data_IF_302736490732
#
_entry.id   IF_302736490732
#
_cell.length_a   1.000
_cell.length_b   1.000
_cell.length_c   1.000
_cell.angle_alpha   90.00
_cell.angle_beta   90.00
_cell.angle_gamma   90.00
#
_symmetry.space_group_name_H-M   'P 1'
#
loop_
_entity.id
_entity.type
_entity.pdbx_description
1 polymer ?
#
# COMPACT_ATOMS: atom_id res chain seq x y z
N UNK A 1 -8.44 -10.98 25.15
CA UNK A 1 -7.39 -10.61 23.87
C UNK A 1 -7.81 -9.35 23.26
N UNK A 2 -8.80 -8.70 23.25
CA UNK A 2 -8.92 -7.29 22.93
C UNK A 2 -8.15 -6.09 23.89
N UNK A 3 -8.31 -6.51 25.73
CA UNK A 3 -7.80 -5.84 26.28
C UNK A 3 -6.37 -6.08 26.70
N UNK A 4 -5.54 -6.82 26.00
CA UNK A 4 -4.02 -7.30 26.20
C UNK A 4 -3.43 -6.26 25.25
N UNK A 5 -4.53 -6.41 23.67
CA UNK A 5 -3.78 -5.61 22.27
C UNK A 5 -4.42 -4.07 22.82
N UNK A 6 -4.76 -3.40 23.53
CA UNK A 6 -4.92 -2.04 23.86
C UNK A 6 -4.07 -1.29 24.59
N UNK A 7 -3.54 -2.18 25.56
CA UNK A 7 -2.12 -2.21 26.69
C UNK A 7 -1.19 -2.56 26.15
N UNK A 8 -1.17 -3.21 25.29
CA UNK A 8 0.40 -3.19 24.33
C UNK A 8 0.32 -2.38 23.63
N UNK A 9 -0.66 -1.54 22.73
CA UNK A 9 -0.88 -0.27 22.23
C UNK A 9 -0.29 0.75 22.93
N UNK A 10 -1.13 0.92 23.87
CA UNK A 10 -0.77 2.00 24.61
C UNK A 10 0.69 2.57 25.44
N UNK A 11 2.02 1.66 25.09
CA UNK A 11 3.14 1.61 25.65
C UNK A 11 3.67 1.32 24.20
N UNK A 12 3.21 1.01 22.94
CA UNK A 12 4.02 1.28 21.59
C UNK A 12 3.96 2.42 20.83
N UNK A 13 5.26 2.47 20.03
CA UNK A 13 5.65 3.90 19.19
C UNK A 13 4.81 3.07 17.96
N UNK A 14 4.02 4.02 17.29
CA UNK A 14 3.30 4.01 16.25
C UNK A 14 4.17 4.60 15.05
N UNK A 15 4.67 3.50 13.92
CA UNK A 15 4.73 4.43 12.42
C UNK A 15 4.02 4.65 11.54
N UNK A 16 3.49 5.37 11.13
CA UNK A 16 2.65 5.79 9.65
C UNK A 16 3.38 5.40 8.69
N UNK A 17 3.15 4.36 7.68
CA UNK A 17 3.39 3.94 6.78
C UNK A 17 3.11 4.17 5.03
N UNK A 18 1.85 5.27 5.43
CA UNK A 18 1.36 5.82 4.53
C UNK A 18 2.55 7.25 3.69
N UNK A 19 2.40 6.86 2.63
CA UNK A 19 3.28 7.62 1.68
C UNK A 19 2.21 8.92 1.59
N UNK A 20 2.23 10.61 1.55
CA UNK A 20 1.71 11.48 1.20
C UNK A 20 0.69 11.33 -0.05
N UNK A 21 -0.45 11.31 0.00
CA UNK A 21 -1.12 11.73 -0.90
C UNK A 21 -1.69 13.05 -1.76
N UNK A 22 -1.03 13.80 -3.07
CA UNK A 22 -1.37 14.91 -3.42
C UNK A 22 -1.28 14.37 -5.01
N UNK A 23 -1.88 15.52 -5.42
CA UNK A 23 -2.28 16.04 -7.41
C UNK A 23 -0.95 15.99 -7.60
N UNK A 24 -0.45 14.68 -8.39
CA UNK A 24 0.74 14.64 -9.19
C UNK A 24 1.68 13.92 -8.47
N UNK A 25 1.71 13.21 -7.55
CA UNK A 25 2.50 11.98 -6.31
C UNK A 25 2.32 11.22 -7.77
N UNK A 26 3.44 10.02 -7.64
CA UNK A 26 4.17 9.02 -8.19
C UNK A 26 2.97 8.15 -8.27
N UNK A 27 2.83 7.60 -9.27
CA UNK A 27 2.28 7.11 -10.14
C UNK A 27 2.45 6.15 -11.27
N UNK A 28 2.46 4.80 -11.26
CA UNK A 28 2.18 4.25 -12.22
C UNK A 28 1.26 4.91 -13.71
N UNK A 29 2.10 4.58 -14.63
CA UNK A 29 1.32 5.52 -15.90
C UNK A 29 -0.01 5.27 -16.32
N UNK A 30 -0.29 3.78 -16.14
CA UNK A 30 -1.49 3.25 -16.48
C UNK A 30 -2.75 3.75 -15.23
N UNK A 31 -2.62 4.07 -14.45
CA UNK A 31 -3.44 4.53 -13.25
C UNK A 31 -3.58 5.98 -12.81
N UNK A 32 -2.91 6.79 -13.67
CA UNK A 32 -3.26 8.19 -14.02
C UNK A 32 -4.30 8.43 -14.23
N UNK A 33 -5.01 9.47 -13.59
CA UNK A 33 -4.50 10.80 -12.83
C UNK A 33 -3.75 10.54 -11.14
N UNK A 34 -4.33 9.31 -10.62
CA UNK A 34 -4.40 9.09 -9.26
C UNK A 34 -5.00 9.91 -7.95
N UNK A 35 -4.31 10.24 -7.23
CA UNK A 35 -5.36 10.86 -6.28
C UNK A 35 -5.16 12.32 -6.74
N UNK A 36 -6.84 12.52 -7.10
CA UNK A 36 -7.28 14.22 -6.95
C UNK A 36 -8.39 14.62 -5.94
N UNK A 37 -8.02 15.84 -5.52
CA UNK A 37 -8.55 16.56 -4.20
C UNK A 37 -9.17 17.78 -4.61
N UNK A 38 -10.45 17.91 -4.43
CA UNK A 38 -11.24 19.25 -5.66
C UNK A 38 -12.10 19.56 -3.80
N UNK A 39 -11.66 20.82 -3.32
CA UNK A 39 -12.00 21.64 -2.28
C UNK A 39 -13.34 22.19 -3.02
N UNK A 40 -15.17 22.04 -2.56
CA UNK A 40 -16.00 22.40 -3.29
C UNK A 40 -16.46 23.81 -2.72
N UNK A 41 -16.92 23.05 -0.94
CA UNK A 41 -17.34 24.09 -0.43
C UNK A 41 -15.97 24.58 0.59
N UNK A 42 -15.99 26.10 0.46
CA UNK A 42 -15.22 26.74 1.52
C UNK A 42 -15.90 27.42 2.60
N UNK A 43 -15.11 27.68 3.92
CA UNK A 43 -15.82 28.88 4.79
C UNK A 43 -15.87 30.16 4.11
N UNK A 44 -17.28 30.59 4.31
CA UNK A 44 -17.53 31.87 3.80
C UNK A 44 -18.07 32.75 4.83
N UNK A 45 -17.51 33.80 4.90
CA UNK A 45 -17.97 35.30 6.07
C UNK A 45 -19.52 35.04 5.29
N UNK A 46 -20.12 35.85 6.35
CA UNK A 46 -21.93 36.74 6.37
C UNK A 46 -22.77 35.40 5.70
N UNK A 47 -22.57 34.13 6.48
CA UNK A 47 -23.66 33.04 6.28
C UNK A 47 -24.95 32.90 6.65
N UNK A 48 -24.75 34.43 7.42
CA UNK A 48 -25.95 34.48 8.89
C UNK A 48 -25.95 33.62 9.82
N UNK A 49 -25.22 32.85 9.87
CA UNK A 49 -24.84 31.45 11.00
C UNK A 49 -23.29 31.70 11.86
N UNK A 50 -23.37 31.59 13.17
CA UNK A 50 -21.73 31.26 13.14
C UNK A 50 -21.20 29.84 12.85
N UNK A 51 -21.83 29.18 12.46
CA UNK A 51 -21.40 27.79 11.85
C UNK A 51 -20.44 27.78 10.36
N UNK A 52 -19.61 27.90 10.06
CA UNK A 52 -19.41 27.65 8.48
C UNK A 52 -18.72 26.41 8.88
N UNK A 53 -18.40 25.86 7.69
CA UNK A 53 -18.03 24.65 7.20
C UNK A 53 -17.39 24.65 5.94
N UNK A 54 -16.29 23.72 5.24
CA UNK A 54 -15.94 23.52 4.40
C UNK A 54 -15.95 21.44 4.11
N UNK A 55 -16.32 21.25 2.39
CA UNK A 55 -16.39 20.24 1.75
C UNK A 55 -15.94 19.73 0.48
N UNK A 56 -15.44 19.15 0.60
CA UNK A 56 -14.31 18.80 -0.95
C UNK A 56 -14.95 17.12 -1.44
N UNK A 57 -14.25 16.66 -2.73
CA UNK A 57 -14.38 15.47 -3.23
C UNK A 57 -13.31 14.93 -3.90
N UNK A 58 -13.20 13.77 -3.82
CA UNK A 58 -11.71 13.10 -4.30
C UNK A 58 -12.10 12.46 -5.45
N UNK A 59 -11.40 11.66 -5.71
CA UNK A 59 -11.19 10.91 -6.76
C UNK A 59 -9.94 10.58 -6.76
N UNK A 60 -9.81 9.11 -6.69
CA UNK A 60 -8.36 8.05 -6.71
C UNK A 60 -8.50 6.72 -7.54
N UNK A 61 -7.61 6.18 -8.20
CA UNK A 61 -7.74 5.43 -9.18
C UNK A 61 -6.77 4.38 -7.69
N UNK A 62 -7.88 2.84 -7.73
CA UNK A 62 -7.60 1.54 -6.75
C UNK A 62 -5.70 1.18 -6.14
N UNK A 63 -4.98 1.81 -7.18
CA UNK A 63 -3.81 1.65 -7.09
C UNK A 63 -2.45 3.09 -6.83
N UNK A 64 -3.45 3.92 -6.49
CA UNK A 64 -2.80 5.31 -6.21
C UNK A 64 -2.68 5.24 -4.55
N UNK A 65 -0.86 5.77 -4.61
CA UNK A 65 -0.32 5.60 -3.12
C UNK A 65 -0.42 4.56 -2.63
N UNK A 66 0.14 4.21 -1.24
CA UNK A 66 0.37 3.26 -0.20
C UNK A 66 -0.88 2.56 -0.38
N UNK A 67 -1.18 1.31 -0.99
CA UNK A 67 -2.33 0.94 -1.63
C UNK A 67 -2.03 -0.78 -1.07
N UNK A 68 -3.45 -1.73 -1.10
CA UNK A 68 -3.34 -3.10 -1.07
C UNK A 68 -3.53 -3.75 -2.27
N UNK A 69 -3.37 -4.52 -3.22
CA UNK A 69 -3.96 -5.02 -4.31
C UNK A 69 -4.97 -6.78 -3.66
N UNK A 70 -5.97 -6.57 -4.11
CA UNK A 70 -6.83 -7.59 -3.95
C UNK A 70 -6.18 -9.16 -4.56
N UNK A 71 -6.83 -10.23 -4.34
CA UNK A 71 -6.53 -11.23 -5.23
C UNK A 71 -6.99 -11.31 -6.80
N UNK A 72 -8.45 -10.15 -6.92
CA UNK A 72 -8.56 -10.08 -8.35
C UNK A 72 -7.92 -9.23 -9.27
N UNK A 73 -6.75 -8.25 -8.64
CA UNK A 73 -5.70 -7.14 -9.42
C UNK A 73 -5.01 -7.95 -10.16
N UNK A 74 -4.69 -9.24 -10.39
CA UNK A 74 -3.66 -9.56 -11.61
C UNK A 74 -4.26 -11.59 -12.23
N UNK A 75 -4.30 -11.37 -13.30
CA UNK A 75 -4.61 -12.99 -13.86
C UNK A 75 -2.93 -13.28 -14.07
N UNK A 76 -2.67 -14.02 -14.07
CA UNK A 76 -2.04 -14.81 -14.88
C UNK A 76 -2.29 -16.03 -16.21
N UNK A 77 -2.40 -16.00 -17.48
CA UNK A 77 -2.72 -16.78 -18.57
C UNK A 77 -4.68 -16.62 -18.69
N UNK A 78 -5.05 -15.41 -18.03
CA UNK A 78 -6.52 -15.34 -17.57
C UNK A 78 -7.50 -16.54 -17.05
N UNK A 79 -6.24 -16.69 -15.87
CA UNK A 79 -6.46 -17.12 -14.87
C UNK A 79 -5.90 -16.33 -13.33
N UNK A 80 -7.05 -16.35 -12.39
CA UNK A 80 -6.88 -15.78 -10.89
C UNK A 80 -6.54 -16.83 -9.77
N UNK A 81 -5.93 -16.24 -8.84
CA UNK A 81 -6.07 -16.90 -7.47
C UNK A 81 -7.14 -18.05 -7.63
N UNK A 82 -6.94 -19.37 -7.16
CA UNK A 82 -7.09 -20.70 -6.64
C UNK A 82 -7.47 -20.95 -8.54
N UNK A 83 -7.04 -20.91 -9.61
CA UNK A 83 -7.70 -21.01 -10.81
C UNK A 83 -8.66 -21.04 -11.28
N UNK A 84 -9.23 -19.94 -10.74
CA UNK A 84 -10.50 -18.91 -11.31
C UNK A 84 -10.22 -18.78 -12.71
N UNK A 85 -11.11 -19.18 -13.94
CA UNK A 85 -10.94 -18.39 -15.08
C UNK A 85 -11.48 -16.71 -15.47
N UNK A 86 -10.85 -16.09 -15.66
CA UNK A 86 -11.51 -14.66 -15.91
C UNK A 86 -12.79 -14.97 -17.00
N UNK A 87 -14.03 -14.52 -16.59
CA UNK A 87 -14.82 -14.44 -17.47
C UNK A 87 -15.62 -13.08 -17.02
N UNK A 88 -16.59 -12.63 -18.19
CA UNK A 88 -17.36 -12.00 -18.28
C UNK A 88 -18.24 -11.80 -16.96
N UNK A 89 -18.77 -12.82 -16.09
CA UNK A 89 -19.55 -13.03 -14.99
C UNK A 89 -18.37 -12.33 -13.55
N UNK A 90 -16.96 -13.33 -14.17
CA UNK A 90 -15.85 -12.74 -12.77
C UNK A 90 -15.79 -10.93 -12.92
N UNK A 91 -15.72 -10.56 -14.05
CA UNK A 91 -14.97 -9.03 -14.24
C UNK A 91 -16.30 -8.21 -14.74
N UNK A 92 -17.15 -7.67 -14.16
CA UNK A 92 -17.98 -6.92 -14.56
C UNK A 92 -18.07 -5.28 -14.88
N UNK A 93 -18.31 -4.62 -15.30
CA UNK A 93 -18.50 -2.96 -15.54
C UNK A 93 -18.37 -2.06 -14.27
N UNK A 94 -18.97 -3.30 -13.13
CA UNK A 94 -18.77 -2.64 -11.58
C UNK A 94 -18.12 -3.23 -10.58
N UNK A 95 -17.07 -4.10 -11.19
CA UNK A 95 -15.77 -4.58 -10.30
C UNK A 95 -15.83 -6.24 -10.43
N UNK A 96 -15.13 -7.06 -9.60
CA UNK A 96 -14.92 -8.50 -9.60
C UNK A 96 -15.98 -8.75 -8.73
N UNK A 97 -16.84 -9.97 -8.88
CA UNK A 97 -18.02 -10.70 -7.69
C UNK A 97 -16.82 -11.56 -6.91
N UNK A 98 -15.43 -12.00 -7.56
CA UNK A 98 -14.93 -12.94 -6.47
C UNK A 98 -13.16 -12.12 -5.94
N UNK A 99 -12.74 -12.82 -4.96
CA UNK A 99 -11.43 -12.32 -4.60
C UNK A 99 -11.28 -10.52 -4.56
N UNK A 100 -12.72 -9.83 -4.10
CA UNK A 100 -12.18 -8.29 -4.27
C UNK A 100 -11.73 -7.91 -2.66
N UNK A 101 -11.07 -7.11 -2.60
CA UNK A 101 -11.22 -6.12 -1.14
C UNK A 101 -11.75 -5.88 -0.37
N UNK A 102 -13.29 -6.49 -0.75
CA UNK A 102 -14.33 -6.76 0.70
C UNK A 102 -14.21 -8.14 1.43
N UNK A 103 -13.33 -9.12 0.39
CA UNK A 103 -12.75 -10.32 1.14
C UNK A 103 -11.73 -10.17 2.56
N UNK A 104 -11.20 -9.12 2.35
CA UNK A 104 -9.79 -9.15 3.11
C UNK A 104 -10.47 -8.80 4.55
N UNK A 105 -10.23 -9.94 5.35
CA UNK A 105 -10.82 -9.03 6.70
C UNK A 105 -9.48 -8.35 7.48
N UNK A 106 -10.14 -7.38 8.86
CA UNK A 106 -9.25 -6.50 8.64
C UNK A 106 -8.27 -6.77 9.46
N UNK A 107 -6.60 -6.68 8.92
CA UNK A 107 -5.21 -6.86 9.09
C UNK A 107 -4.93 -6.24 10.50
N UNK A 108 -5.28 -7.03 11.75
CA UNK A 108 -4.34 -6.94 12.79
C UNK A 108 -3.62 -8.14 13.21
N UNK A 109 -2.33 -7.90 12.54
CA UNK A 109 -1.22 -9.30 12.53
C UNK A 109 -0.39 -8.95 13.25
N UNK A 110 0.84 -9.15 13.30
CA UNK A 110 2.17 -9.45 13.68
C UNK A 110 3.33 -8.80 11.93
N UNK A 111 3.76 -7.58 12.17
CA UNK A 111 4.67 -7.15 11.00
C UNK A 111 5.61 -7.63 11.39
N UNK A 112 6.65 -8.04 10.36
CA UNK A 112 8.20 -8.04 10.39
C UNK A 112 8.56 -7.58 9.21
N UNK A 113 9.64 -6.56 9.24
CA UNK A 113 10.36 -5.73 8.56
C UNK A 113 11.60 -6.52 8.13
N UNK A 114 12.03 -6.76 6.81
CA UNK A 114 13.27 -7.13 6.58
C UNK A 114 13.69 -5.72 6.01
N UNK A 115 14.76 -5.72 6.54
CA UNK A 115 16.16 -4.63 6.23
C UNK A 115 17.18 -4.80 4.76
N UNK A 116 16.32 -5.21 3.66
CA UNK A 116 17.14 -6.15 2.80
C UNK A 116 18.20 -4.88 2.37
N UNK A 117 17.78 -3.68 2.24
CA UNK A 117 19.10 -2.68 1.88
C UNK A 117 20.16 -2.47 2.99
N UNK A 118 19.73 -2.42 4.15
CA UNK A 118 20.62 -2.75 5.38
C UNK A 118 21.46 -4.06 5.65
N UNK A 119 20.64 -5.21 5.27
CA UNK A 119 21.51 -5.88 4.73
C UNK A 119 23.22 -6.38 3.70
N UNK A 120 22.47 -5.67 2.88
CA UNK A 120 23.27 -5.53 1.71
C UNK A 120 24.36 -4.16 1.82
N UNK A 121 24.23 -3.18 2.86
CA UNK A 121 25.03 -2.35 3.09
C UNK A 121 24.75 -1.01 2.16
N UNK A 122 23.62 -0.97 1.76
CA UNK A 122 23.05 0.46 0.52
C UNK A 122 21.94 1.21 1.01
N UNK A 123 22.16 2.29 1.21
CA UNK A 123 20.79 2.83 0.81
C UNK A 123 19.70 2.42 0.52
N UNK A 124 19.84 2.11 -0.89
CA UNK A 124 18.75 1.29 -1.53
C UNK A 124 18.99 0.38 -2.68
N UNK A 125 18.15 -0.91 -3.09
CA UNK A 125 18.23 -1.37 -4.16
C UNK A 125 17.98 -0.91 -5.45
N UNK A 126 19.01 -1.06 -6.48
CA UNK A 126 18.86 -0.97 -7.54
C UNK A 126 18.07 -1.56 -8.18
N UNK A 127 17.52 -0.73 -9.40
CA UNK A 127 15.63 -1.24 -9.88
C UNK A 127 15.85 -2.76 -10.86
N UNK A 128 17.46 -3.17 -11.39
CA UNK A 128 17.49 -4.04 -12.22
C UNK A 128 18.41 -5.13 -11.05
N UNK A 129 18.13 -5.06 -9.79
CA UNK A 129 18.63 -6.19 -8.67
C UNK A 129 17.23 -6.87 -8.40
N UNK A 130 17.33 -8.37 -8.72
CA UNK A 130 15.57 -8.68 -8.09
C UNK A 130 16.02 -8.77 -6.62
N UNK A 131 15.09 -9.33 -5.35
CA UNK A 131 15.35 -9.66 -4.05
C UNK A 131 14.29 -11.07 -4.74
N UNK A 132 15.40 -11.71 -4.25
CA UNK A 132 15.50 -13.46 -4.40
C UNK A 132 15.11 -13.80 -2.64
N UNK A 133 14.51 -15.39 -2.72
CA UNK A 133 14.68 -16.08 -1.57
C UNK A 133 15.93 -15.98 -0.55
N UNK A 134 17.22 -15.65 -1.12
CA UNK A 134 18.11 -15.71 -0.40
C UNK A 134 18.54 -14.47 -0.09
N UNK A 135 18.24 -13.61 -0.44
CA UNK A 135 18.50 -12.03 -0.08
C UNK A 135 17.26 -12.69 2.07
N UNK A 136 16.20 -12.55 1.22
CA UNK A 136 14.68 -12.37 2.43
C UNK A 136 15.54 -13.73 3.54
N UNK A 137 16.02 -14.67 3.21
CA UNK A 137 16.33 -15.44 4.58
C UNK A 137 17.60 -15.05 5.10
N UNK A 138 18.70 -14.55 4.10
CA UNK A 138 19.66 -13.95 4.64
C UNK A 138 19.42 -13.08 5.65
N UNK A 139 18.96 -11.97 5.22
CA UNK A 139 18.31 -10.83 5.80
C UNK A 139 17.51 -10.90 7.37
N UNK A 140 16.76 -11.93 7.15
CA UNK A 140 15.80 -12.75 8.34
C UNK A 140 16.59 -13.51 9.25
N UNK A 141 17.71 -14.15 8.82
CA UNK A 141 18.88 -14.68 9.71
C UNK A 141 19.75 -13.69 10.60
N UNK A 142 19.92 -12.24 9.64
CA UNK A 142 20.77 -11.50 10.25
C UNK A 142 20.57 -10.62 10.96
N UNK A 143 19.08 -10.67 11.08
CA UNK A 143 18.18 -9.55 12.15
C UNK A 143 17.89 -10.89 13.74
N UNK A 144 17.80 -12.04 13.11
CA UNK A 144 17.43 -12.90 14.37
C UNK A 144 15.84 -12.47 14.08
N UNK A 145 15.18 -12.91 13.04
CA UNK A 145 13.65 -12.68 13.18
C UNK A 145 13.07 -14.17 12.15
N UNK A 146 12.13 -15.34 12.74
CA UNK A 146 11.29 -16.07 12.35
C UNK A 146 10.39 -15.93 12.11
N UNK A 147 9.86 -15.67 10.56
CA UNK A 147 8.69 -15.64 9.95
C UNK A 147 8.00 -16.97 10.17
N UNK A 148 6.32 -16.60 10.31
CA UNK A 148 5.63 -17.86 10.62
C UNK A 148 3.97 -17.49 10.08
N UNK A 149 3.69 -18.50 10.23
CA UNK A 149 2.09 -18.64 9.18
C UNK A 149 1.15 -17.60 10.07
N UNK A 150 0.92 -16.29 9.27
CA UNK A 150 0.23 -15.29 9.91
C UNK A 150 0.36 -14.28 9.59
N UNK A 151 2.09 -14.17 10.04
CA UNK A 151 2.98 -12.78 9.25
C UNK A 151 2.71 -11.95 8.52
N UNK A 152 2.82 -10.74 8.59
CA UNK A 152 2.90 -9.59 7.32
C UNK A 152 4.37 -9.37 7.22
N UNK A 153 4.91 -9.56 5.65
CA UNK A 153 6.51 -9.31 5.74
C UNK A 153 6.13 -7.85 5.17
N UNK A 154 7.60 -6.85 5.70
CA UNK A 154 7.33 -5.83 5.00
C UNK A 154 8.71 -5.85 4.61
N UNK A 155 9.11 -5.52 3.01
CA UNK A 155 10.48 -5.20 2.81
C UNK A 155 10.96 -3.81 2.17
N UNK A 156 11.59 -3.56 2.98
CA UNK A 156 12.50 -2.36 3.28
C UNK A 156 13.61 -2.44 2.21
N UNK A 157 13.44 -1.69 1.09
CA UNK A 157 14.21 -1.76 -0.29
C UNK A 157 15.26 -0.06 -0.10
N UNK A 158 14.59 0.51 0.13
CA UNK A 158 14.97 2.16 0.54
C UNK A 158 14.75 3.27 -0.45
N UNK A 159 13.49 2.14 -1.78
CA UNK A 159 12.37 3.65 -2.83
C UNK A 159 12.24 4.09 -1.75
N UNK A 160 11.56 3.99 -0.74
CA UNK A 160 10.40 4.58 -0.07
C UNK A 160 10.82 5.94 0.05
N UNK A 161 12.29 6.30 -0.03
CA UNK A 161 13.19 7.77 0.76
C UNK A 161 13.00 8.94 -0.99
N UNK A 162 12.57 7.81 -1.67
CA UNK A 162 12.72 8.60 -2.96
C UNK A 162 11.44 9.24 -3.68
N UNK A 163 10.18 8.95 -3.01
CA UNK A 163 9.17 9.66 -2.87
C UNK A 163 8.70 10.73 -3.48
N UNK A 164 9.62 11.51 -3.17
CA UNK A 164 9.79 12.99 -3.96
C UNK A 164 10.64 13.40 -4.92
N UNK A 165 11.45 11.84 -5.73
CA UNK A 165 11.64 12.24 -6.78
C UNK A 165 11.31 11.14 -7.78
N UNK A 166 9.93 11.53 -8.59
CA UNK A 166 9.12 10.87 -9.26
C UNK A 166 9.79 9.54 -10.29
N UNK A 167 10.69 10.34 -10.80
CA UNK A 167 11.17 9.79 -11.92
C UNK A 167 12.49 8.09 -11.79
N UNK A 168 12.83 8.49 -10.34
CA UNK A 168 13.54 7.74 -9.56
C UNK A 168 12.74 6.50 -9.17
N UNK A 169 12.09 6.87 -8.33
CA UNK A 169 11.06 6.21 -7.24
C UNK A 169 10.31 5.04 -8.12
N UNK A 170 9.79 5.29 -9.19
CA UNK A 170 9.21 4.38 -10.72
C UNK A 170 10.12 3.84 -10.95
N UNK A 171 11.08 3.75 -11.65
CA UNK A 171 12.29 3.09 -12.23
C UNK A 171 12.41 2.07 -11.27
N UNK A 172 12.38 2.30 -9.88
CA UNK A 172 12.40 0.68 -9.04
C UNK A 172 10.89 -0.09 -8.51
N UNK A 173 9.91 0.47 -9.32
CA UNK A 173 8.84 -0.24 -9.02
C UNK A 173 8.49 -1.67 -9.64
N UNK A 174 8.41 -2.85 -8.80
CA UNK A 174 7.94 -4.04 -9.64
C UNK A 174 6.54 -3.78 -11.10
#
# INVERSE_FOLDING_TARGET
>A
MMDNLLQELSHARVYDLEQPRYFGAPIFPGHAPGFVYTLHRHHEPDTGTARTSASGTFYAAEHSGTHIDALCHQAENLTLYGGLAVTPQLQTATGFTELGVETIPPLVCRGILLDVAGYLGVDYVEADRPIGRADLEATARRQDVTISAGDVVLLRTGNGARWQDPPTYLASGG
#
